data_IF_934988672549
#
_entry.id   IF_934988672549
#
_cell.length_a   1.000
_cell.length_b   1.000
_cell.length_c   1.000
_cell.angle_alpha   90.00
_cell.angle_beta   90.00
_cell.angle_gamma   90.00
#
_symmetry.space_group_name_H-M   'P 1'
#
loop_
_entity.id
_entity.type
_entity.pdbx_description
1 polymer ?
#
# COMPACT_ATOMS: atom_id res chain seq x y z
N UNK A 1 12.94 -28.47 2.58
CA UNK A 1 11.55 -27.79 3.37
C UNK A 1 10.62 -29.04 3.42
N UNK A 2 9.88 -29.38 3.11
CA UNK A 2 8.90 -30.30 2.79
C UNK A 2 8.98 -31.81 3.27
N UNK A 3 10.04 -32.23 2.78
CA UNK A 3 11.39 -33.48 3.27
C UNK A 3 11.58 -33.19 4.65
N UNK A 4 11.52 -31.89 5.06
CA UNK A 4 11.96 -32.01 6.70
C UNK A 4 11.01 -31.53 7.63
N UNK A 5 9.78 -32.17 7.22
CA UNK A 5 8.43 -32.01 7.91
C UNK A 5 8.52 -33.20 8.53
N UNK A 6 7.93 -33.10 9.69
CA UNK A 6 7.72 -34.35 10.61
C UNK A 6 6.97 -34.76 9.88
N UNK A 7 6.89 -36.44 10.01
CA UNK A 7 5.81 -37.52 9.83
C UNK A 7 4.31 -37.29 10.49
N UNK A 8 3.35 -36.67 9.91
CA UNK A 8 1.77 -36.21 10.21
C UNK A 8 1.68 -34.54 10.69
N UNK A 9 3.17 -33.69 10.56
CA UNK A 9 3.17 -32.55 11.76
C UNK A 9 1.56 -31.71 10.30
N UNK A 10 1.76 -32.17 8.96
CA UNK A 10 0.39 -32.05 8.91
C UNK A 10 -0.98 -32.62 8.43
N UNK A 11 -1.63 -32.52 9.17
CA UNK A 11 -3.16 -33.33 9.26
C UNK A 11 -3.94 -32.15 8.26
N UNK A 12 -3.85 -31.22 7.77
CA UNK A 12 -4.94 -30.28 7.23
C UNK A 12 -4.52 -29.71 6.14
N UNK A 13 -5.23 -29.08 5.23
CA UNK A 13 -4.82 -27.97 3.95
C UNK A 13 -4.38 -27.01 5.20
N UNK A 14 -4.84 -26.14 5.89
CA UNK A 14 -4.85 -24.73 6.94
C UNK A 14 -3.48 -24.85 7.60
N UNK A 15 -2.98 -26.03 7.74
CA UNK A 15 -1.63 -26.34 8.95
C UNK A 15 -1.08 -26.22 7.55
N UNK A 16 -0.77 -27.15 6.37
CA UNK A 16 0.13 -26.89 5.26
C UNK A 16 -0.29 -25.47 4.42
N UNK A 17 -0.65 -24.75 4.29
CA UNK A 17 -0.76 -23.22 3.94
C UNK A 17 0.08 -22.63 5.20
N UNK A 18 0.12 -22.58 6.61
CA UNK A 18 0.83 -22.00 7.46
C UNK A 18 1.89 -22.24 7.62
N UNK A 19 2.86 -23.73 7.22
CA UNK A 19 3.43 -24.17 7.12
C UNK A 19 4.25 -23.22 5.84
N UNK A 20 3.70 -23.83 4.81
CA UNK A 20 4.73 -23.12 3.59
C UNK A 20 4.03 -21.69 3.66
N UNK A 21 3.42 -20.72 4.16
CA UNK A 21 3.79 -19.18 3.90
C UNK A 21 4.68 -18.93 5.44
N UNK A 22 5.22 -19.83 6.25
CA UNK A 22 5.97 -19.46 7.22
C UNK A 22 7.58 -19.88 7.01
N UNK A 23 7.48 -21.10 5.50
CA UNK A 23 8.96 -20.97 5.14
C UNK A 23 8.83 -20.43 3.72
N UNK A 24 7.90 -20.30 2.89
CA UNK A 24 8.87 -19.00 1.96
C UNK A 24 7.35 -18.12 1.44
N UNK A 25 6.56 -17.90 2.43
CA UNK A 25 5.90 -16.57 2.20
C UNK A 25 6.54 -15.41 2.89
N UNK A 26 7.28 -14.51 2.09
CA UNK A 26 7.53 -13.26 2.31
C UNK A 26 7.58 -12.68 3.56
N UNK A 27 8.02 -13.29 4.64
CA UNK A 27 8.49 -12.55 5.89
C UNK A 27 8.75 -10.52 5.79
N UNK A 28 8.00 -10.56 4.85
CA UNK A 28 7.89 -8.89 5.10
C UNK A 28 7.53 -8.62 6.26
N UNK A 29 8.89 -8.57 7.56
CA UNK A 29 8.81 -7.75 8.73
C UNK A 29 7.21 -6.85 8.49
N UNK A 30 6.21 -6.97 9.56
CA UNK A 30 5.49 -5.85 9.60
C UNK A 30 6.06 -4.47 9.79
N UNK A 31 6.54 -4.24 10.44
CA UNK A 31 7.61 -2.64 10.41
C UNK A 31 8.09 -2.80 9.15
N UNK A 32 8.44 -3.46 8.29
CA UNK A 32 9.54 -3.03 7.01
C UNK A 32 8.30 -2.96 5.58
N UNK A 33 6.66 -3.46 6.56
CA UNK A 33 5.60 -2.82 4.96
C UNK A 33 5.41 -1.50 6.01
N UNK A 34 4.84 -1.47 6.96
CA UNK A 34 4.78 -0.12 7.43
C UNK A 34 5.47 0.83 7.34
N UNK A 35 6.73 0.93 7.44
CA UNK A 35 7.60 1.89 6.92
C UNK A 35 7.35 1.89 5.32
N UNK A 36 7.38 1.23 4.67
CA UNK A 36 7.54 1.16 3.17
C UNK A 36 6.25 1.73 2.75
N UNK A 37 5.10 2.17 3.36
CA UNK A 37 4.16 2.71 3.65
C UNK A 37 4.09 4.63 3.67
N UNK A 38 4.50 4.36 5.44
CA UNK A 38 5.16 5.65 5.53
C UNK A 38 6.11 5.96 4.77
N UNK A 39 7.17 5.76 3.87
CA UNK A 39 7.99 6.33 3.37
C UNK A 39 8.28 6.55 1.52
N UNK A 40 6.65 5.93 1.31
CA UNK A 40 6.32 6.56 0.02
C UNK A 40 6.59 7.62 -0.73
N UNK A 41 7.04 7.86 -1.37
CA UNK A 41 7.13 8.96 -2.38
C UNK A 41 6.59 8.86 -3.75
N UNK A 42 6.09 9.84 -4.48
CA UNK A 42 5.55 9.57 -5.82
C UNK A 42 6.99 10.54 -6.19
N UNK A 43 7.97 9.65 -7.48
CA UNK A 43 8.76 10.30 -7.63
C UNK A 43 8.93 11.69 -8.58
N UNK A 44 9.52 12.01 -8.90
CA UNK A 44 9.35 13.48 -9.93
C UNK A 44 8.71 13.25 -11.55
N UNK A 45 9.16 12.16 -12.50
CA UNK A 45 9.25 11.52 -13.22
C UNK A 45 7.64 10.55 -13.98
N UNK A 46 7.16 10.41 -12.26
CA UNK A 46 6.07 8.82 -11.77
C UNK A 46 4.72 9.66 -12.20
N UNK A 47 4.15 8.71 -13.60
CA UNK A 47 2.78 9.26 -13.27
C UNK A 47 1.69 9.13 -12.27
N UNK A 48 0.58 9.80 -12.21
CA UNK A 48 -0.35 9.84 -10.87
C UNK A 48 -0.73 8.44 -11.03
N UNK A 49 -0.79 7.82 -11.78
CA UNK A 49 -1.76 6.72 -12.32
C UNK A 49 -0.53 5.45 -11.60
N UNK A 50 0.47 5.57 -11.92
CA UNK A 50 1.11 4.61 -11.78
C UNK A 50 1.70 4.81 -10.25
N UNK A 51 2.08 5.73 -9.88
CA UNK A 51 2.03 6.00 -8.14
C UNK A 51 1.02 5.72 -7.10
N UNK A 52 -0.32 6.00 -7.50
CA UNK A 52 -1.78 5.09 -6.67
C UNK A 52 -1.68 3.83 -7.14
N UNK A 53 -1.43 3.20 -7.98
CA UNK A 53 -1.46 1.89 -8.61
C UNK A 53 -0.20 1.41 -7.20
N UNK A 54 0.45 1.83 -6.85
CA UNK A 54 1.98 1.64 -6.17
C UNK A 54 1.65 1.71 -5.10
N UNK A 55 1.16 3.02 -4.70
CA UNK A 55 0.87 3.27 -3.28
C UNK A 55 -0.32 1.88 -2.88
N UNK A 56 -1.26 1.90 -3.67
CA UNK A 56 -2.52 0.56 -3.29
C UNK A 56 -2.10 -0.86 -3.30
N UNK A 57 -0.72 -0.88 -3.97
CA UNK A 57 -0.18 -2.68 -3.83
C UNK A 57 0.19 -2.37 -2.26
N UNK A 58 1.19 -1.16 -2.07
CA UNK A 58 1.62 -1.36 -0.90
C UNK A 58 1.19 -1.46 0.59
N UNK A 59 -0.64 -0.68 0.40
CA UNK A 59 -1.43 -0.83 1.27
C UNK A 59 -2.09 -2.38 1.37
N UNK A 60 -2.11 -3.00 0.35
CA UNK A 60 -2.96 -4.17 0.21
C UNK A 60 -1.80 -5.22 0.51
N UNK A 61 -0.21 -5.34 1.13
CA UNK A 61 0.59 -6.05 1.46
C UNK A 61 0.51 -6.01 2.98
N UNK A 62 0.11 -4.92 3.36
CA UNK A 62 -0.05 -4.74 5.19
C UNK A 62 -1.26 -5.51 5.52
N UNK A 63 -0.83 -6.47 6.33
CA UNK A 63 -1.42 -7.81 6.95
C UNK A 63 -2.84 -7.12 7.69
N UNK A 64 -3.98 -6.97 7.61
CA UNK A 64 -5.38 -6.60 8.06
C UNK A 64 -5.12 -6.15 9.65
N UNK A 65 -4.66 -7.04 10.62
CA UNK A 65 -4.38 -7.16 11.88
C UNK A 65 -3.38 -5.90 12.40
N UNK A 66 -2.69 -5.09 11.43
CA UNK A 66 -1.25 -4.48 11.73
C UNK A 66 -2.02 -3.38 10.41
N UNK A 67 -2.73 -3.15 9.48
CA UNK A 67 -2.83 -2.20 8.58
C UNK A 67 -3.44 -1.16 9.61
N UNK A 68 -2.75 0.31 9.05
CA UNK A 68 -3.82 1.67 8.88
C UNK A 68 -4.60 1.37 8.78
N UNK A 69 -5.34 2.48 9.64
CA UNK A 69 -7.07 2.99 9.55
C UNK A 69 -7.30 3.49 7.81
N UNK A 70 -8.45 3.22 7.10
CA UNK A 70 -8.53 4.39 5.70
C UNK A 70 -8.11 5.62 5.70
N UNK A 71 -8.62 6.29 6.95
CA UNK A 71 -8.12 7.94 7.18
C UNK A 71 -6.87 7.72 6.85
N UNK A 72 -5.65 6.79 8.24
CA UNK A 72 -4.15 6.91 8.03
C UNK A 72 -3.65 6.92 6.86
N UNK A 73 -4.56 5.54 5.99
CA UNK A 73 -3.97 5.58 4.64
C UNK A 73 -3.65 6.65 3.52
N UNK A 74 -5.53 7.63 4.07
CA UNK A 74 -5.55 8.95 3.11
C UNK A 74 -4.42 10.03 3.55
N UNK A 75 -3.89 10.00 4.64
CA UNK A 75 -3.18 11.18 5.36
C UNK A 75 -1.54 10.65 4.91
N UNK A 76 -1.03 8.85 4.96
CA UNK A 76 -0.39 8.83 4.25
C UNK A 76 0.16 8.90 2.44
N UNK A 77 -1.09 8.87 2.03
CA UNK A 77 -0.96 9.62 0.71
C UNK A 77 -1.04 10.69 0.56
N UNK A 78 -1.64 11.65 1.01
CA UNK A 78 -1.37 13.70 0.83
C UNK A 78 0.09 13.84 1.78
N UNK A 79 0.75 12.62 2.33
CA UNK A 79 2.20 13.26 2.97
C UNK A 79 3.14 12.52 1.50
N UNK A 80 2.75 11.65 0.84
CA UNK A 80 3.60 11.01 -0.39
C UNK A 80 3.62 11.83 -1.39
N UNK A 81 2.68 12.99 -1.47
CA UNK A 81 2.33 13.67 -2.62
C UNK A 81 3.54 14.75 -2.46
N UNK A 82 3.42 15.70 -3.55
CA UNK A 82 3.93 16.81 -3.30
C UNK A 82 2.77 18.18 -2.55
N UNK A 83 3.02 19.22 -2.30
CA UNK A 83 2.55 20.15 -1.75
C UNK A 83 1.13 20.75 -2.19
N UNK A 84 1.23 20.93 -3.65
CA UNK A 84 0.44 21.62 -4.67
C UNK A 84 -1.00 20.82 -4.99
N UNK A 85 -0.42 18.82 -4.91
CA UNK A 85 -1.58 18.08 -5.39
C UNK A 85 -2.05 17.87 -4.26
N UNK A 86 -1.90 18.02 -2.86
CA UNK A 86 -2.37 17.74 -1.51
C UNK A 86 -3.29 19.00 -0.92
N UNK A 87 -3.22 20.04 -1.71
CA UNK A 87 -4.03 21.07 -1.32
C UNK A 87 -4.93 21.28 -1.77
N UNK A 88 -4.52 20.64 -3.97
CA UNK A 88 -5.34 20.18 -4.35
C UNK A 88 -6.74 19.55 -3.83
N UNK A 89 -6.20 18.47 -3.51
CA UNK A 89 -7.02 17.38 -3.14
C UNK A 89 -8.16 17.48 -2.27
N UNK A 90 -7.55 18.61 -1.32
CA UNK A 90 -8.13 19.11 -0.11
C UNK A 90 -9.12 19.48 -0.69
N UNK A 91 -9.13 20.72 -1.15
CA UNK A 91 -9.50 21.83 -1.75
C UNK A 91 -10.66 21.06 -2.47
N UNK A 92 -10.85 20.33 -3.26
CA UNK A 92 -11.38 19.47 -3.99
C UNK A 92 -12.46 18.68 -3.38
N UNK A 93 -12.35 18.80 -2.07
CA UNK A 93 -13.10 18.02 -0.44
C UNK A 93 -12.76 16.34 -1.05
N UNK A 94 -11.80 15.93 -1.63
CA UNK A 94 -11.15 14.53 -1.18
C UNK A 94 -11.08 14.50 0.68
N UNK A 95 -11.86 13.04 0.68
CA UNK A 95 -11.71 12.95 2.25
C UNK A 95 -11.59 11.29 2.28
N UNK A 96 -11.35 10.84 1.22
CA UNK A 96 -11.34 9.18 1.10
C UNK A 96 -10.61 9.05 -0.07
N UNK A 97 -9.25 7.80 0.35
CA UNK A 97 -8.65 7.41 -0.53
C UNK A 97 -8.73 7.53 -2.04
N UNK A 98 -10.16 6.42 -2.56
CA UNK A 98 -10.07 6.59 -3.66
C UNK A 98 -10.66 8.11 -4.11
N UNK A 99 -11.65 8.69 -3.92
CA UNK A 99 -11.61 10.28 -3.77
C UNK A 99 -10.14 10.69 -4.46
N UNK A 100 -9.41 10.77 -3.27
CA UNK A 100 -8.39 11.48 -3.74
C UNK A 100 -7.24 10.66 -4.67
N UNK A 101 -7.30 9.94 -5.17
CA UNK A 101 -6.66 9.03 -6.23
C UNK A 101 -7.25 9.90 -7.67
N UNK A 102 -8.58 9.67 -7.92
CA UNK A 102 -9.10 10.69 -8.88
C UNK A 102 -8.90 11.98 -8.99
N UNK A 103 -8.90 12.64 -7.96
CA UNK A 103 -8.90 13.72 -7.67
C UNK A 103 -7.12 14.11 -8.16
N UNK A 104 -6.18 13.57 -7.58
CA UNK A 104 -4.88 13.83 -7.63
C UNK A 104 -4.36 13.64 -9.32
N UNK A 105 -5.07 12.26 -10.12
CA UNK A 105 -4.84 12.69 -11.23
C UNK A 105 -5.19 13.63 -12.31
N UNK A 106 -6.44 14.08 -11.81
CA UNK A 106 -7.28 15.56 -12.43
C UNK A 106 -5.79 16.65 -12.51
N UNK A 107 -5.70 16.45 -10.91
CA UNK A 107 -4.48 17.57 -10.50
C UNK A 107 -3.47 17.48 -11.52
N UNK A 108 -3.19 16.53 -11.71
CA UNK A 108 -1.74 16.57 -12.76
C UNK A 108 -1.78 16.64 -14.06
N UNK A 109 -3.09 16.40 -14.84
CA UNK A 109 -3.48 16.94 -16.08
C UNK A 109 -3.50 18.23 -15.72
N UNK A 110 -3.90 19.12 -14.76
CA UNK A 110 -4.15 20.75 -14.86
C UNK A 110 -2.71 21.20 -14.63
N UNK A 111 -1.78 20.63 -13.83
CA UNK A 111 -0.44 21.25 -13.48
C UNK A 111 0.31 20.99 -14.52
N UNK A 112 0.38 19.93 -15.40
CA UNK A 112 1.02 19.61 -16.38
C UNK A 112 0.55 20.72 -17.89
N UNK A 113 -0.49 21.31 -17.98
CA UNK A 113 -1.05 22.13 -18.92
C UNK A 113 -1.01 23.81 -18.21
N UNK A 114 -0.25 24.22 -17.12
CA UNK A 114 -0.16 25.24 -16.51
C UNK A 114 1.42 25.83 -16.79
#
# INVERSE_FOLDING_TARGET
WFRGLGAGSIQNWDQLCIALCGQFGERADNLSLLEQMTTIKRAPTEQMTDFNSRFQRTWERIPIVVRPTNEGAFLYFLKALNFDISVMIQSMGGITLPDAYAIAIRAENFLIQA
#
